data_IF_265251069029
#
_entry.id   IF_265251069029
#
_cell.length_a   1.000
_cell.length_b   1.000
_cell.length_c   1.000
_cell.angle_alpha   90.00
_cell.angle_beta   90.00
_cell.angle_gamma   90.00
#
_symmetry.space_group_name_H-M   'P 1'
#
loop_
_entity.id
_entity.type
_entity.pdbx_description
1 polymer ?
#
# COMPACT_ATOMS: atom_id res chain seq x y z
N UNK A 1 -16.61 7.21 3.73
CA UNK A 1 -15.03 7.75 4.02
C UNK A 1 -14.43 7.73 2.65
N UNK A 2 -13.26 7.63 2.76
CA UNK A 2 -12.27 7.68 1.47
C UNK A 2 -11.29 7.30 1.55
N UNK A 3 -11.17 5.88 1.80
CA UNK A 3 -10.06 4.37 1.67
C UNK A 3 -9.10 5.03 1.26
N UNK A 4 -7.77 5.01 1.40
CA UNK A 4 -6.25 5.08 0.56
C UNK A 4 -5.31 4.09 1.35
N UNK A 5 -5.32 3.92 2.20
CA UNK A 5 -4.13 2.57 2.85
C UNK A 5 -5.26 1.90 3.73
N UNK A 6 -4.50 0.61 4.11
CA UNK A 6 -5.27 -0.97 4.75
C UNK A 6 -4.07 -1.23 4.98
N UNK A 7 -4.27 -2.51 6.47
CA UNK A 7 -3.11 -3.42 6.72
C UNK A 7 -3.69 -4.42 7.90
N UNK A 8 -3.20 -5.31 8.40
CA UNK A 8 -3.73 -6.55 8.65
C UNK A 8 -2.59 -6.86 10.23
N UNK A 9 -3.01 -5.95 11.49
CA UNK A 9 -1.77 -6.08 12.06
C UNK A 9 -1.73 -7.94 13.05
N UNK A 10 -0.68 -8.10 13.69
CA UNK A 10 -0.35 -9.57 14.34
C UNK A 10 -1.84 -10.37 14.93
N UNK A 11 -2.55 -9.29 15.51
CA UNK A 11 -3.34 -9.62 16.40
C UNK A 11 -5.06 -9.34 15.68
N UNK A 12 -4.94 -9.57 14.23
CA UNK A 12 -5.95 -9.48 13.25
C UNK A 12 -7.02 -8.16 12.98
N UNK A 13 -6.46 -7.46 13.94
CA UNK A 13 -7.17 -6.12 13.58
C UNK A 13 -7.04 -5.39 12.39
N UNK A 14 -7.75 -4.72 12.00
CA UNK A 14 -7.74 -4.10 10.41
C UNK A 14 -7.46 -2.74 11.00
N UNK A 15 -6.52 -1.82 10.46
CA UNK A 15 -6.30 -0.66 10.09
C UNK A 15 -6.59 -0.32 8.61
N UNK A 16 -7.51 1.18 8.94
CA UNK A 16 -8.24 1.32 7.58
C UNK A 16 -7.39 3.00 7.23
N UNK A 17 -6.91 3.69 6.68
CA UNK A 17 -6.37 5.24 6.45
C UNK A 17 -7.60 5.59 6.01
N UNK A 18 -8.17 6.62 6.70
CA UNK A 18 -9.30 7.60 6.22
C UNK A 18 -8.56 8.92 6.00
N UNK A 19 -8.56 9.32 3.96
CA UNK A 19 -8.39 10.21 3.48
C UNK A 19 -9.54 11.56 3.94
N UNK A 20 -9.96 11.66 5.01
CA UNK A 20 -10.96 12.86 4.78
C UNK A 20 -10.53 14.09 6.47
N UNK A 21 -11.34 14.60 6.58
CA UNK A 21 -10.61 15.98 7.06
C UNK A 21 -10.57 15.90 8.58
N UNK A 22 -11.37 14.38 9.03
CA UNK A 22 -11.16 13.95 10.19
C UNK A 22 -10.07 13.20 10.47
N UNK A 23 -9.35 12.83 9.72
CA UNK A 23 -7.54 12.13 9.68
C UNK A 23 -7.60 11.60 10.97
N UNK A 24 -8.22 10.33 10.48
CA UNK A 24 -8.10 9.49 11.30
C UNK A 24 -7.37 7.71 10.76
N UNK A 25 -6.83 7.17 11.52
CA UNK A 25 -6.53 5.70 11.21
C UNK A 25 -7.27 4.83 11.87
N UNK A 26 -8.16 4.21 11.02
CA UNK A 26 -9.87 3.56 11.71
C UNK A 26 -9.14 1.94 12.32
N UNK A 27 -8.92 1.33 13.34
CA UNK A 27 -8.65 0.21 13.89
C UNK A 27 -10.20 -0.44 14.31
N UNK A 28 -10.41 -1.70 13.60
CA UNK A 28 -11.42 -3.10 13.32
C UNK A 28 -11.08 -3.71 13.52
N UNK A 29 -11.91 -4.69 14.53
CA UNK A 29 -11.83 -6.41 14.35
C UNK A 29 -11.92 -7.55 12.65
N UNK A 30 -11.71 -8.18 12.88
CA UNK A 30 -11.57 -9.48 11.93
C UNK A 30 -13.12 -9.14 11.47
N UNK A 31 -14.30 -8.99 12.65
CA UNK A 31 -15.45 -9.37 12.44
C UNK A 31 -16.15 -7.94 11.83
N UNK A 32 -15.46 -7.59 11.72
CA UNK A 32 -16.15 -5.82 11.09
C UNK A 32 -16.38 -4.62 12.40
N UNK A 33 -16.51 -5.10 13.51
CA UNK A 33 -16.51 -3.95 14.99
C UNK A 33 -15.79 -3.26 14.77
N UNK A 34 -16.16 -1.48 14.74
CA UNK A 34 -14.99 -0.47 15.16
C UNK A 34 -14.44 -0.62 16.45
N UNK A 35 -13.31 -0.50 16.47
CA UNK A 35 -12.49 -0.57 18.15
C UNK A 35 -12.05 0.81 18.33
N UNK A 36 -11.64 1.35 17.50
CA UNK A 36 -11.23 3.17 18.23
C UNK A 36 -10.67 3.94 16.63
N UNK A 37 -10.50 5.16 16.84
CA UNK A 37 -9.79 5.81 15.83
C UNK A 37 -8.42 6.51 16.43
N UNK A 38 -7.58 5.71 15.78
CA UNK A 38 -6.08 6.40 15.84
C UNK A 38 -5.88 7.80 15.33
N UNK A 39 -5.42 8.59 16.26
CA UNK A 39 -5.60 10.17 15.88
C UNK A 39 -4.15 10.26 15.40
N UNK A 40 -3.96 10.82 14.19
CA UNK A 40 -3.04 10.83 13.45
C UNK A 40 -2.46 12.62 13.24
N UNK A 41 -1.42 12.83 12.71
CA UNK A 41 -0.64 14.28 12.74
C UNK A 41 -1.27 14.84 11.60
N UNK A 42 -1.78 13.88 10.27
CA UNK A 42 -2.25 14.88 9.21
C UNK A 42 -3.18 13.77 8.30
N UNK A 43 -3.98 13.89 7.05
CA UNK A 43 -4.76 13.11 6.48
C UNK A 43 -3.54 12.33 5.67
N UNK A 44 -3.88 10.64 6.58
CA UNK A 44 -3.01 9.88 5.97
C UNK A 44 -3.72 9.42 4.73
N UNK A 45 -2.49 8.86 3.92
CA UNK A 45 -2.13 8.98 2.64
C UNK A 45 -2.19 6.79 2.15
N UNK A 46 -1.12 6.30 2.63
CA UNK A 46 -1.15 4.82 2.93
C UNK A 46 -0.50 4.69 4.25
N UNK A 47 -0.60 3.14 4.85
CA UNK A 47 0.19 2.91 6.12
C UNK A 47 0.76 2.02 5.92
N UNK A 48 1.79 1.13 6.89
CA UNK A 48 2.62 0.17 6.48
C UNK A 48 2.77 -0.57 7.96
N UNK A 49 2.63 -1.61 7.90
CA UNK A 49 2.41 -2.08 9.68
C UNK A 49 4.30 -2.55 10.02
N UNK A 50 4.62 -2.07 11.03
CA UNK A 50 6.17 -2.15 10.78
C UNK A 50 6.26 -3.78 11.78
N UNK A 51 5.06 -3.36 13.25
CA UNK A 51 4.97 -4.46 13.88
C UNK A 51 3.84 -4.64 15.05
N UNK A 52 3.82 -4.99 16.25
CA UNK A 52 2.48 -5.26 16.32
C UNK A 52 1.81 -3.82 17.37
N UNK A 53 2.80 -2.90 17.03
CA UNK A 53 2.24 -1.66 18.26
C UNK A 53 3.07 -0.67 17.19
N UNK A 54 3.86 -0.60 16.18
CA UNK A 54 3.85 0.53 15.29
C UNK A 54 3.78 0.53 14.34
N UNK A 55 3.13 1.56 13.57
CA UNK A 55 3.06 1.71 12.13
C UNK A 55 3.88 2.81 11.21
N UNK A 56 4.14 2.56 10.06
CA UNK A 56 4.76 3.87 9.26
C UNK A 56 3.32 4.27 8.54
N UNK A 57 3.47 6.12 7.84
CA UNK A 57 2.30 6.49 7.49
C UNK A 57 2.92 7.49 6.71
N UNK A 58 2.38 8.09 5.81
CA UNK A 58 2.49 8.86 4.87
C UNK A 58 1.52 9.84 4.76
N UNK A 59 1.50 11.10 4.83
CA UNK A 59 0.62 12.48 4.74
C UNK A 59 0.85 13.15 3.05
N UNK A 60 -0.26 13.82 3.30
CA UNK A 60 -0.68 14.54 1.84
C UNK A 60 0.30 15.79 1.95
N UNK A 61 0.53 16.41 3.41
CA UNK A 61 1.47 17.32 3.81
C UNK A 61 3.45 16.82 3.47
N UNK A 62 3.35 16.20 2.62
CA UNK A 62 5.03 15.35 2.29
C UNK A 62 5.33 15.06 3.84
N UNK A 63 4.89 14.66 4.82
CA UNK A 63 5.66 13.88 5.96
C UNK A 63 5.42 12.59 5.70
N UNK A 64 6.07 11.78 6.61
CA UNK A 64 6.21 10.48 6.57
C UNK A 64 5.94 10.18 8.47
N UNK A 65 5.08 9.53 9.32
CA UNK A 65 5.96 9.27 10.98
C UNK A 65 5.94 7.77 10.75
N UNK A 66 6.70 7.59 11.90
CA UNK A 66 6.63 6.42 12.37
C UNK A 66 5.80 6.80 13.73
N UNK A 67 4.75 5.94 14.25
CA UNK A 67 4.27 6.17 15.46
C UNK A 67 3.47 5.10 15.82
N UNK A 68 3.73 5.08 17.39
CA UNK A 68 2.85 3.81 18.49
C UNK A 68 1.20 4.28 18.18
N UNK A 69 0.10 3.22 18.02
CA UNK A 69 -0.58 3.29 17.64
C UNK A 69 -1.71 3.24 18.78
N UNK A 70 -1.00 2.83 20.49
CA UNK A 70 -1.61 2.64 21.46
C UNK A 70 -1.33 4.01 22.36
N UNK A 71 -0.22 4.25 22.75
CA UNK A 71 0.05 5.56 23.05
C UNK A 71 0.25 6.64 22.42
N UNK A 72 0.05 6.92 20.86
CA UNK A 72 0.18 7.89 20.13
C UNK A 72 1.65 8.84 20.21
N UNK A 73 2.93 8.02 20.46
CA UNK A 73 3.61 8.26 20.08
C UNK A 73 4.07 8.79 18.97
N UNK A 74 4.88 9.76 18.88
CA UNK A 74 5.32 9.59 17.34
C UNK A 74 7.17 8.97 17.85
N UNK A 75 7.76 7.66 16.99
CA UNK A 75 8.70 7.87 17.47
C UNK A 75 9.58 8.22 16.14
N UNK A 76 9.25 8.59 15.37
CA UNK A 76 10.13 9.46 13.79
C UNK A 76 9.38 10.29 13.56
N UNK A 77 9.84 11.15 12.59
CA UNK A 77 8.67 12.08 11.25
C UNK A 77 10.08 12.58 10.51
N UNK A 78 9.43 12.83 9.15
CA UNK A 78 10.27 13.46 8.25
C UNK A 78 9.69 14.06 7.55
N UNK A 79 10.18 15.20 7.33
CA UNK A 79 9.49 16.43 5.79
C UNK A 79 10.02 16.23 4.68
N UNK A 80 9.60 16.26 4.11
CA UNK A 80 9.83 15.76 2.20
C UNK A 80 9.62 17.27 1.63
N UNK A 81 10.67 17.50 0.27
CA UNK A 81 10.43 18.69 -0.15
C UNK A 81 9.15 18.07 -1.26
N UNK A 82 8.52 16.85 -1.71
CA UNK A 82 7.56 16.41 -2.68
C UNK A 82 6.43 15.86 -1.74
N UNK A 83 5.42 15.59 -2.69
CA UNK A 83 4.80 14.49 -1.73
C UNK A 83 4.94 13.58 -1.56
N UNK A 84 4.71 12.56 -0.71
CA UNK A 84 5.14 11.12 0.03
C UNK A 84 3.78 10.25 -0.08
N UNK A 85 3.97 8.80 -0.78
CA UNK A 85 2.62 8.27 -0.56
C UNK A 85 3.02 6.76 -0.52
N UNK A 86 2.57 6.06 -1.12
CA UNK A 86 3.22 4.44 -0.92
C UNK A 86 4.10 4.19 0.02
N UNK A 87 3.90 3.17 0.97
CA UNK A 87 4.86 3.14 1.96
C UNK A 87 5.66 1.32 2.41
N UNK A 88 5.51 0.91 1.53
CA UNK A 88 6.07 -0.76 2.18
C UNK A 88 7.42 -0.55 3.36
N UNK A 89 7.22 -1.41 3.89
CA UNK A 89 8.30 -1.96 5.40
C UNK A 89 8.60 -3.24 5.07
N UNK A 90 9.99 -3.54 4.73
CA UNK A 90 10.40 -4.78 4.54
C UNK A 90 12.10 -4.46 5.10
N UNK A 91 12.64 -5.83 5.54
CA UNK A 91 13.86 -5.87 6.00
C UNK A 91 14.12 -4.61 6.34
N UNK A 92 13.63 -4.19 7.67
CA UNK A 92 13.99 -2.74 8.46
C UNK A 92 14.10 -1.57 8.50
N UNK A 93 13.60 -1.76 6.71
CA UNK A 93 13.99 -0.51 5.47
C UNK A 93 12.64 -0.06 5.26
N UNK A 94 11.96 1.55 5.43
CA UNK A 94 10.63 1.94 4.84
C UNK A 94 11.11 2.56 3.37
N UNK A 95 10.07 2.31 2.72
CA UNK A 95 10.12 2.66 1.34
C UNK A 95 9.24 3.61 0.82
N UNK A 96 9.59 4.37 0.43
CA UNK A 96 8.39 5.94 0.16
C UNK A 96 8.61 6.49 -1.36
N UNK A 97 7.64 6.74 -1.76
CA UNK A 97 7.44 7.14 -3.03
C UNK A 97 7.17 8.56 -2.80
N UNK A 98 8.34 8.96 -3.78
CA UNK A 98 8.20 10.75 -4.16
C UNK A 98 8.19 10.97 -5.40
N UNK A 99 7.34 11.75 -5.49
CA UNK A 99 6.47 12.12 -7.33
C UNK A 99 8.01 12.71 -7.99
N UNK A 100 8.57 13.24 -7.10
CA UNK A 100 9.66 13.72 -8.29
C UNK A 100 11.28 12.58 -8.16
N UNK A 101 11.24 12.44 -6.78
CA UNK A 101 12.68 11.94 -6.73
C UNK A 101 12.86 10.28 -6.77
N UNK A 102 11.45 9.44 -7.05
CA UNK A 102 11.00 8.14 -7.63
C UNK A 102 10.97 7.70 -5.85
N UNK A 103 11.82 6.79 -5.00
CA UNK A 103 11.66 5.77 -4.33
C UNK A 103 12.94 6.10 -3.17
N UNK A 104 12.05 6.80 -1.96
CA UNK A 104 13.91 7.20 -1.03
C UNK A 104 13.53 5.63 0.12
N UNK A 105 14.38 5.44 0.09
CA UNK A 105 14.74 4.10 1.11
C UNK A 105 15.40 4.48 2.32
N UNK A 106 15.11 4.45 3.71
CA UNK A 106 14.87 5.14 4.80
C UNK A 106 15.47 4.03 5.86
N UNK A 107 16.01 4.09 6.73
CA UNK A 107 15.78 3.21 7.89
C UNK A 107 14.77 3.43 9.12
N UNK A 108 15.13 3.09 10.11
CA UNK A 108 14.03 3.14 11.31
C UNK A 108 14.32 4.81 12.12
N UNK A 109 15.53 5.35 12.08
CA UNK A 109 15.49 6.47 12.64
C UNK A 109 15.02 8.00 11.50
N UNK A 110 14.64 7.14 9.92
CA UNK A 110 14.91 8.44 9.23
C UNK A 110 15.62 9.15 8.02
N UNK A 111 16.39 8.32 8.38
CA UNK A 111 17.69 8.30 7.63
C UNK A 111 17.46 7.65 6.72
N UNK A 112 17.94 8.79 5.22
CA UNK A 112 18.02 8.41 3.82
C UNK A 112 19.17 7.50 4.00
N UNK A 113 19.27 6.04 2.86
CA UNK A 113 20.25 5.28 3.08
C UNK A 113 20.23 5.41 1.67
N UNK A 114 19.84 5.96 0.74
CA UNK A 114 19.36 5.75 -0.93
C UNK A 114 18.43 6.19 -1.45
N UNK A 115 18.64 6.59 -2.89
CA UNK A 115 16.99 6.63 -3.86
C UNK A 115 17.35 5.49 -4.79
N UNK A 116 16.44 4.87 -5.19
CA UNK A 116 15.69 4.38 -6.23
C UNK A 116 15.75 5.50 -7.14
N UNK A 117 16.31 5.56 -8.42
CA UNK A 117 15.88 6.30 -9.49
C UNK A 117 15.35 5.66 -10.42
N UNK A 118 14.15 5.51 -11.39
CA UNK A 118 13.83 5.03 -12.40
C UNK A 118 12.53 5.33 -12.81
N UNK A 119 11.61 4.98 -13.63
CA UNK A 119 10.29 5.22 -13.76
C UNK A 119 8.91 5.23 -12.81
N UNK A 120 9.61 5.87 -11.46
CA UNK A 120 8.67 6.19 -10.63
C UNK A 120 8.69 7.41 -10.14
N UNK A 121 9.73 8.49 -11.13
CA UNK A 121 9.43 9.56 -11.16
C UNK A 121 8.58 10.25 -12.05
N UNK A 122 7.10 9.06 -12.33
CA UNK A 122 6.40 9.39 -13.67
C UNK A 122 4.87 10.08 -13.14
N UNK A 123 4.23 10.94 -13.15
CA UNK A 123 2.82 11.28 -13.12
C UNK A 123 2.10 9.94 -13.22
N UNK A 124 1.16 9.37 -11.76
CA UNK A 124 0.42 8.06 -12.01
C UNK A 124 0.96 7.05 -11.16
N UNK A 125 1.82 7.18 -10.16
CA UNK A 125 2.53 6.05 -9.66
C UNK A 125 1.91 6.47 -8.08
N UNK A 126 1.43 6.28 -7.38
CA UNK A 126 0.75 6.42 -5.97
C UNK A 126 1.02 5.21 -5.30
N UNK A 127 0.96 4.23 -5.36
CA UNK A 127 1.07 2.96 -4.51
C UNK A 127 2.33 1.93 -5.09
N UNK A 128 3.01 1.53 -3.69
CA UNK A 128 4.40 0.31 -4.19
C UNK A 128 3.92 -0.36 -3.21
N UNK A 129 5.32 -1.27 -3.62
CA UNK A 129 4.95 -2.70 -2.62
C UNK A 129 6.43 -3.28 -2.50
N UNK A 130 6.81 -4.03 -1.72
CA UNK A 130 8.13 -4.49 -1.82
C UNK A 130 7.92 -6.07 -1.55
N UNK A 131 8.88 -7.06 -1.92
CA UNK A 131 9.62 -8.23 -1.78
C UNK A 131 10.32 -9.29 -1.96
N UNK A 132 11.02 -9.93 -1.46
CA UNK A 132 12.18 -10.53 -2.25
C UNK A 132 13.49 -9.68 -3.23
N UNK A 133 13.17 -8.08 -2.30
CA UNK A 133 14.54 -7.47 -3.48
C UNK A 133 13.85 -6.86 -4.73
N UNK A 134 12.26 -7.15 -4.80
CA UNK A 134 11.71 -6.19 -5.83
C UNK A 134 10.82 -5.30 -5.43
N UNK A 135 10.75 -4.31 -6.18
CA UNK A 135 9.84 -3.37 -6.03
C UNK A 135 8.79 -3.18 -7.39
N UNK A 136 7.62 -3.21 -6.80
CA UNK A 136 6.20 -3.08 -7.55
C UNK A 136 5.65 -2.23 -7.32
N UNK A 137 5.11 -1.43 -8.25
CA UNK A 137 4.13 -0.05 -8.21
C UNK A 137 3.20 -0.72 -9.79
N UNK A 138 1.81 0.48 -9.34
CA UNK A 138 0.84 0.36 -10.41
C UNK A 138 1.23 1.89 -10.90
N UNK A 139 1.19 2.07 -12.13
CA UNK A 139 0.56 3.45 -12.53
C UNK A 139 -0.76 3.27 -13.06
N UNK A 140 -1.30 4.24 -13.02
CA UNK A 140 -2.90 4.60 -13.29
C UNK A 140 -3.30 5.07 -14.50
N UNK A 141 -2.79 5.86 -14.52
CA UNK A 141 -2.65 6.90 -15.44
C UNK A 141 -2.16 5.98 -17.30
N UNK A 142 -1.40 4.78 -17.11
CA UNK A 142 -1.26 3.44 -18.10
C UNK A 142 -1.74 2.24 -17.97
N UNK A 143 -2.57 2.05 -17.03
CA UNK A 143 -3.31 0.66 -16.69
C UNK A 143 -2.07 -0.72 -16.38
N UNK A 144 -1.22 -0.04 -16.02
CA UNK A 144 -0.34 -0.95 -15.95
C UNK A 144 0.75 -1.48 -14.58
N UNK A 145 1.43 -2.28 -14.23
CA UNK A 145 1.98 -2.61 -13.18
C UNK A 145 3.49 -3.26 -13.69
N UNK A 146 4.43 -2.41 -13.07
CA UNK A 146 5.89 -2.69 -13.23
C UNK A 146 6.77 -3.23 -11.55
N UNK A 147 7.36 -3.88 -12.29
CA UNK A 147 8.23 -4.58 -11.45
C UNK A 147 9.89 -3.84 -11.32
N UNK A 148 10.73 -3.85 -10.83
CA UNK A 148 11.97 -3.70 -11.02
C UNK A 148 12.80 -4.20 -9.86
N UNK A 149 13.87 -4.21 -9.88
CA UNK A 149 14.95 -4.53 -8.66
C UNK A 149 15.44 -3.10 -7.67
N UNK A 150 15.75 -3.48 -6.67
CA UNK A 150 16.07 -2.89 -5.66
C UNK A 150 17.42 -2.13 -6.40
N UNK A 151 17.94 -1.71 -7.57
CA UNK A 151 18.84 -0.73 -8.18
C UNK A 151 18.53 -0.63 -9.33
N UNK A 152 17.19 -0.41 -9.46
CA UNK A 152 16.19 -0.31 -10.57
C UNK A 152 16.44 -0.35 -11.98
N UNK A 153 16.92 -2.07 -12.08
CA UNK A 153 16.87 -2.68 -13.21
C UNK A 153 15.08 -2.93 -13.11
N UNK A 154 14.81 -2.68 -14.57
CA UNK A 154 13.42 -2.82 -15.50
C UNK A 154 13.23 -4.50 -15.33
N UNK A 155 12.79 -5.21 -13.94
CA UNK A 155 12.72 -6.71 -14.43
C UNK A 155 11.24 -6.98 -15.47
N UNK A 156 9.74 -6.54 -15.35
CA UNK A 156 9.03 -6.43 -15.99
C UNK A 156 7.85 -5.48 -16.37
N UNK A 157 6.51 -5.26 -17.30
CA UNK A 157 5.87 -4.17 -16.89
C UNK A 157 4.51 -5.41 -17.56
N UNK A 158 3.27 -5.43 -16.83
CA UNK A 158 2.28 -5.77 -16.79
C UNK A 158 1.43 -4.81 -17.30
N UNK A 159 0.52 -5.13 -18.51
CA UNK A 159 -0.51 -4.33 -19.23
C UNK A 159 -1.25 -5.14 -19.37
N UNK A 160 -2.50 -4.86 -18.90
CA UNK A 160 -3.61 -5.73 -18.68
C UNK A 160 -4.90 -4.87 -19.27
N UNK A 161 -5.99 -5.20 -20.73
CA UNK A 161 -6.73 -4.24 -21.19
C UNK A 161 -8.32 -4.68 -20.06
N UNK A 162 -8.15 -5.94 -19.24
CA UNK A 162 -8.64 -5.92 -17.98
C UNK A 162 -8.91 -5.10 -16.71
N UNK A 163 -7.35 -4.19 -16.61
CA UNK A 163 -6.83 -3.52 -15.38
C UNK A 163 -7.03 -2.16 -15.34
N UNK A 164 -8.26 -1.27 -15.22
CA UNK A 164 -8.52 0.03 -15.47
C UNK A 164 -8.01 0.78 -13.95
N UNK A 165 -7.59 1.60 -14.31
CA UNK A 165 -7.06 2.73 -13.14
C UNK A 165 -6.45 1.86 -11.83
N UNK A 166 -5.02 1.02 -12.38
CA UNK A 166 -4.82 0.58 -11.15
C UNK A 166 -4.27 1.41 -9.95
N UNK A 167 -4.31 0.49 -9.16
CA UNK A 167 -4.44 1.32 -7.56
C UNK A 167 -3.65 0.47 -6.47
N UNK A 168 -4.44 -0.17 -5.76
CA UNK A 168 -3.85 -0.91 -4.93
C UNK A 168 -2.49 -1.98 -4.97
N UNK A 169 -1.38 -2.41 -4.47
CA UNK A 169 -0.40 -3.10 -4.67
C UNK A 169 -0.15 -3.89 -3.43
N UNK A 170 -0.33 -5.44 -3.28
CA UNK A 170 0.34 -5.81 -2.34
C UNK A 170 1.04 -7.35 -3.08
N UNK A 171 2.11 -8.33 -2.16
CA UNK A 171 2.75 -9.09 -3.10
C UNK A 171 2.76 -10.40 -1.87
N UNK A 172 2.97 -11.39 -2.09
CA UNK A 172 3.45 -12.33 -1.05
C UNK A 172 4.88 -12.63 -1.78
N UNK A 173 4.73 -14.27 -0.72
CA UNK A 173 6.68 -14.54 -0.48
C UNK A 173 7.06 -14.96 -1.50
N UNK A 174 6.16 -15.29 -2.48
CA UNK A 174 6.44 -16.35 -4.11
C UNK A 174 6.45 -15.05 -4.99
N UNK A 175 6.42 -13.72 -4.81
CA UNK A 175 6.75 -13.16 -5.86
C UNK A 175 5.38 -12.74 -6.70
N UNK A 176 4.33 -13.55 -6.17
CA UNK A 176 2.97 -12.79 -6.70
C UNK A 176 2.16 -11.65 -6.82
N UNK A 177 1.80 -11.20 -7.25
CA UNK A 177 1.65 -9.18 -7.23
C UNK A 177 -0.25 -9.25 -7.18
N UNK A 178 -0.85 -8.72 -6.28
CA UNK A 178 -2.10 -8.34 -6.11
C UNK A 178 -2.40 -7.23 -6.21
N UNK A 179 -2.94 -6.61 -7.54
CA UNK A 179 -3.37 -4.96 -8.22
C UNK A 179 -4.87 -5.58 -8.13
N UNK A 180 -5.41 -3.96 -7.57
CA UNK A 180 -6.45 -3.37 -7.77
C UNK A 180 -6.94 -2.51 -9.09
N UNK A 181 -7.79 -3.07 -9.72
CA UNK A 181 -8.19 -1.88 -10.72
C UNK A 181 -9.67 -1.22 -10.31
N UNK A 182 -9.25 0.05 -10.20
CA UNK A 182 -10.26 0.69 -9.22
C UNK A 182 -11.44 1.18 -10.29
N UNK A 183 -11.11 1.50 -11.06
CA UNK A 183 -12.28 1.56 -12.29
C UNK A 183 -12.51 0.29 -13.26
N UNK A 184 -12.01 -0.69 -12.96
CA UNK A 184 -12.55 -2.01 -13.59
C UNK A 184 -12.66 -2.77 -12.49
N UNK A 185 -13.25 -2.64 -11.02
CA UNK A 185 -13.96 -3.08 -9.96
C UNK A 185 -13.66 -4.90 -9.77
N UNK A 186 -12.37 -4.77 -9.84
CA UNK A 186 -11.24 -5.91 -9.86
C UNK A 186 -9.79 -6.09 -9.06
N UNK A 187 -10.27 -7.56 -8.34
CA UNK A 187 -8.63 -7.82 -8.03
C UNK A 187 -7.68 -8.90 -9.33
N UNK A 188 -6.93 -8.12 -9.72
CA UNK A 188 -6.12 -9.32 -10.45
C UNK A 188 -4.78 -9.52 -9.48
N UNK A 189 -4.35 -11.19 -9.70
CA UNK A 189 -3.17 -11.89 -9.64
C UNK A 189 -2.16 -12.14 -10.42
N UNK A 190 -0.93 -11.26 -10.37
CA UNK A 190 0.14 -11.48 -11.42
C UNK A 190 1.12 -12.24 -10.76
N UNK A 191 1.55 -13.23 -11.68
CA UNK A 191 2.60 -14.48 -11.16
C UNK A 191 4.05 -13.42 -11.40
N UNK A 192 5.16 -14.41 -10.54
CA UNK A 192 6.37 -13.33 -10.48
C UNK A 192 7.33 -13.28 -11.69
N UNK A 193 6.49 -13.54 -12.96
CA UNK A 193 7.21 -13.23 -14.12
C UNK A 193 6.35 -12.22 -14.70
N UNK A 194 5.04 -11.68 -14.29
CA UNK A 194 4.78 -10.98 -14.82
C UNK A 194 3.55 -11.19 -16.24
N UNK A 195 3.67 -12.54 -16.27
CA UNK A 195 3.04 -13.25 -17.70
C UNK A 195 1.84 -13.79 -17.71
N UNK A 196 1.90 -14.43 -16.72
CA UNK A 196 0.33 -14.94 -16.31
C UNK A 196 -0.16 -14.11 -15.33
N UNK A 197 -2.15 -14.16 -15.56
CA UNK A 197 -2.30 -13.46 -14.80
C UNK A 197 -3.63 -13.99 -14.29
N UNK A 198 -4.66 -13.46 -13.19
CA UNK A 198 -5.84 -14.49 -13.03
C UNK A 198 -6.85 -13.04 -12.06
N UNK A 199 -7.90 -13.11 -12.83
CA UNK A 199 -9.02 -12.24 -11.83
C UNK A 199 -9.47 -13.26 -10.72
N UNK A 200 -9.06 -12.39 -9.39
CA UNK A 200 -9.43 -13.27 -8.24
C UNK A 200 -11.04 -12.74 -7.69
N UNK A 201 -11.13 -11.48 -8.40
CA UNK A 201 -12.64 -10.84 -7.27
C UNK A 201 -13.06 -9.95 -8.26
N UNK A 202 -14.71 -9.51 -8.44
CA UNK A 202 -14.96 -8.55 -9.52
C UNK A 202 -16.22 -7.72 -8.94
N UNK A 203 -16.67 -7.04 -9.82
CA UNK A 203 -17.98 -6.25 -8.76
C UNK A 203 -19.20 -6.83 -8.21
N UNK A 204 -19.01 -8.51 -8.79
CA UNK A 204 -19.95 -9.32 -8.10
C UNK A 204 -19.63 -9.97 -7.05
N UNK A 205 -18.50 -9.74 -6.43
CA UNK A 205 -17.91 -9.79 -5.20
C UNK A 205 -18.03 -8.97 -3.87
N UNK A 206 -18.22 -7.55 -4.70
CA UNK A 206 -18.85 -6.49 -3.77
C UNK A 206 -17.52 -5.42 -3.94
N UNK A 207 -16.89 -5.13 -4.97
CA UNK A 207 -15.65 -4.42 -5.13
C UNK A 207 -16.43 -3.17 -5.95
N UNK A 208 -16.17 -2.24 -5.61
CA UNK A 208 -16.67 -0.86 -5.96
C UNK A 208 -15.74 0.49 -5.56
N UNK A 209 -14.72 0.70 -6.80
CA UNK A 209 -13.82 1.37 -6.59
C UNK A 209 -13.28 1.43 -5.33
N UNK A 210 -12.67 0.25 -5.41
CA UNK A 210 -11.58 -0.54 -4.51
C UNK A 210 -10.55 0.83 -4.76
N UNK A 211 -9.88 0.85 -3.73
CA UNK A 211 -8.19 1.67 -3.78
C UNK A 211 -7.38 0.53 -3.01
N UNK A 212 -6.94 0.41 -1.74
CA UNK A 212 -5.96 -0.35 -0.87
C UNK A 212 -6.09 -1.40 -1.04
N UNK A 213 -5.22 -2.23 -1.19
CA UNK A 213 -5.09 -4.09 -1.10
C UNK A 213 -3.58 -4.49 -0.40
N UNK A 214 -4.11 -5.09 0.84
CA UNK A 214 -2.65 -5.51 1.85
C UNK A 214 -2.74 -6.99 1.73
N UNK A 215 -1.98 -7.78 1.55
CA UNK A 215 -1.39 -9.23 1.78
C UNK A 215 -1.11 -9.44 3.40
N UNK A 216 -1.48 -10.20 4.01
CA UNK A 216 -0.94 -10.98 5.16
C UNK A 216 0.04 -12.35 5.02
N UNK A 217 1.06 -11.58 4.72
CA UNK A 217 1.63 -13.65 4.61
C UNK A 217 1.51 -15.01 5.32
N UNK A 218 1.23 -14.46 6.56
CA UNK A 218 1.51 -15.43 7.41
C UNK A 218 -0.05 -16.34 7.64
N UNK A 219 -1.44 -15.57 7.39
CA UNK A 219 -2.56 -15.89 7.02
C UNK A 219 -2.72 -16.00 5.68
N UNK A 220 -2.39 -16.04 4.53
CA UNK A 220 -2.52 -15.77 3.09
C UNK A 220 -3.73 -15.12 3.05
N UNK A 221 -4.40 -13.96 3.54
CA UNK A 221 -5.25 -13.07 3.57
C UNK A 221 -4.98 -11.72 3.15
N UNK A 222 -6.05 -11.47 1.79
CA UNK A 222 -5.91 -9.90 1.23
C UNK A 222 -7.45 -9.80 2.11
N UNK A 223 -6.81 -8.05 2.89
CA UNK A 223 -7.85 -7.19 3.08
C UNK A 223 -7.80 -6.15 1.91
N UNK A 224 -8.97 -5.85 1.48
CA UNK A 224 -9.44 -4.96 0.15
C UNK A 224 -10.40 -3.91 1.04
N UNK A 225 -10.07 -2.66 0.48
CA UNK A 225 -10.87 -1.78 0.88
C UNK A 225 -11.80 -1.01 -0.16
N UNK A 226 -12.84 -1.00 -0.69
CA UNK A 226 -13.86 0.43 -1.25
C UNK A 226 -13.40 1.33 -1.14
N UNK A 227 -13.43 2.58 -1.58
CA UNK A 227 -13.04 4.08 -1.19
C UNK A 227 -14.29 4.40 -0.60
N UNK A 228 -15.35 4.04 -0.68
CA UNK A 228 -16.49 4.37 0.08
C UNK A 228 -16.27 3.99 1.94
N UNK A 229 -15.99 3.01 2.45
CA UNK A 229 -15.54 2.45 3.29
C UNK A 229 -15.93 0.50 3.45
N UNK A 230 -16.31 0.39 2.31
CA UNK A 230 -16.76 -1.32 2.82
C UNK A 230 -15.24 -2.03 2.55
N UNK A 231 -15.27 -3.39 3.61
CA UNK A 231 -13.56 -3.68 3.66
C UNK A 231 -14.73 -5.48 3.01
N UNK A 232 -13.01 -5.85 3.15
CA UNK A 232 -13.34 -7.25 2.90
C UNK A 232 -12.03 -8.20 3.28
N UNK A 233 -11.91 -9.42 3.75
CA UNK A 233 -10.98 -10.24 3.81
C UNK A 233 -11.60 -11.85 2.79
N UNK A 234 -10.62 -12.12 1.96
CA UNK A 234 -10.20 -13.13 1.47
C UNK A 234 -9.07 -13.54 1.35
N UNK A 235 -9.21 -14.80 1.29
CA UNK A 235 -8.23 -15.80 1.50
C UNK A 235 -7.86 -16.45 -0.03
N UNK A 236 -6.63 -16.68 0.37
CA UNK A 236 -5.62 -16.89 -1.30
C UNK A 236 -5.21 -18.57 -1.06
N UNK A 237 -6.27 -19.40 -1.18
CA UNK A 237 -5.83 -20.50 -1.10
C UNK A 237 -5.73 -21.68 -2.25
#
# INVERSE_FOLDING_TARGET
MNVRGCGILPNNNLLIANYNEDKAIMEYSDDGTHIRDITVSDTPFDLAIIDGDRIAVTYTKKIMEIRNINNKMVHMKVTFEWGCYGIPYQNGNIYTLLVIEGIVVMDMSGKRLRTIDGKFAALGIYHITTTNNRIYCTNHAKNSVYCCSMTSEDIWTFTGQSLVNARGISADGDENVFVVGTSSNNLMMIQHDGKVSKTLLTESDGLKNTVPVHYNRDKKLLLLCNANGDAFLYSVI
#
